data_IF_017283027534
#
_entry.id   IF_017283027534
#
_cell.length_a   1.000
_cell.length_b   1.000
_cell.length_c   1.000
_cell.angle_alpha   90.00
_cell.angle_beta   90.00
_cell.angle_gamma   90.00
#
_symmetry.space_group_name_H-M   'P 1'
#
loop_
_entity.id
_entity.type
_entity.pdbx_description
1 polymer ?
#
# COMPACT_ATOMS: atom_id res chain seq x y z
N UNK A 1 -14.40 4.57 -8.14
CA UNK A 1 -14.76 4.24 -6.75
C UNK A 1 -14.22 4.75 -5.64
N UNK A 2 -14.66 5.52 -4.69
CA UNK A 2 -14.10 6.05 -3.54
C UNK A 2 -14.05 5.28 -2.67
N UNK A 3 -12.85 4.97 -2.01
CA UNK A 3 -12.06 4.22 -0.88
C UNK A 3 -11.09 4.82 0.04
N UNK A 4 -11.07 4.45 1.44
CA UNK A 4 -10.20 4.77 2.35
C UNK A 4 -8.47 4.18 2.50
N UNK A 5 -7.61 5.31 2.06
CA UNK A 5 -6.00 4.10 2.15
C UNK A 5 -5.43 5.00 3.22
N UNK A 6 -3.90 4.94 2.43
CA UNK A 6 -2.53 5.33 3.38
C UNK A 6 -2.71 5.07 4.31
N UNK A 7 -2.45 5.43 5.69
CA UNK A 7 -2.12 5.20 7.13
C UNK A 7 -3.46 4.91 7.47
N UNK A 8 -4.48 5.36 7.53
CA UNK A 8 -5.45 4.90 7.98
C UNK A 8 -6.27 3.17 7.48
N UNK A 9 -5.44 3.11 6.25
CA UNK A 9 -5.99 1.60 5.66
C UNK A 9 -5.27 0.63 6.40
N UNK A 10 -4.03 0.88 6.47
CA UNK A 10 -3.21 0.06 7.35
C UNK A 10 -3.18 -0.26 8.60
N UNK A 11 -4.27 0.94 8.92
CA UNK A 11 -4.57 0.31 10.62
C UNK A 11 -5.78 -0.14 10.57
N UNK A 12 -6.59 -0.87 9.35
CA UNK A 12 -7.68 -1.35 9.76
C UNK A 12 -7.48 -3.09 9.13
N UNK A 13 -8.48 -3.68 9.54
CA UNK A 13 -8.47 -5.30 8.86
C UNK A 13 -8.83 -5.25 7.57
N UNK A 14 -8.16 -5.88 6.95
CA UNK A 14 -8.22 -6.37 5.71
C UNK A 14 -8.68 -8.09 5.62
N UNK A 15 -8.63 -8.30 4.18
CA UNK A 15 -8.22 -10.11 4.17
C UNK A 15 -7.10 -10.41 3.96
N UNK A 16 -6.00 -10.23 3.76
CA UNK A 16 -5.16 -10.49 3.56
C UNK A 16 -4.18 -10.96 5.02
N UNK A 17 -3.55 -11.76 4.71
CA UNK A 17 -2.77 -12.60 5.82
C UNK A 17 -1.56 -11.36 6.39
N UNK A 18 -1.81 -10.53 6.71
CA UNK A 18 -0.74 -9.32 6.99
C UNK A 18 -0.48 -8.92 7.96
N UNK A 19 0.60 -8.05 8.56
CA UNK A 19 0.99 -7.80 9.74
C UNK A 19 -0.02 -6.07 10.00
N UNK A 20 -0.26 -5.67 9.11
CA UNK A 20 -1.08 -4.03 9.40
C UNK A 20 -0.11 -3.49 10.24
N UNK A 21 -0.64 -1.99 10.40
CA UNK A 21 0.74 -1.01 11.37
C UNK A 21 -0.28 -1.20 12.75
N UNK A 22 -1.38 -1.29 12.96
CA UNK A 22 -2.16 -1.50 14.33
C UNK A 22 -1.92 -0.33 15.43
N UNK A 23 -1.37 0.85 15.06
CA UNK A 23 -1.36 2.02 16.00
C UNK A 23 -3.07 3.01 15.62
N UNK A 24 -3.73 2.39 15.24
CA UNK A 24 -5.34 2.56 15.63
C UNK A 24 -5.67 3.70 16.74
N UNK A 25 -5.12 4.02 17.96
CA UNK A 25 -5.76 4.48 18.95
C UNK A 25 -4.75 6.36 18.85
N UNK A 26 -3.77 5.90 17.94
CA UNK A 26 -2.72 6.79 17.44
C UNK A 26 -2.93 8.28 16.36
N UNK A 27 -3.99 7.05 15.62
CA UNK A 27 -4.49 7.81 14.39
C UNK A 27 -5.71 8.83 14.36
N UNK A 28 -5.75 10.06 13.93
CA UNK A 28 -7.09 10.42 13.58
C UNK A 28 -7.55 10.40 13.01
N UNK A 29 -9.07 9.80 13.14
CA UNK A 29 -10.15 9.12 12.89
C UNK A 29 -10.74 10.26 11.88
N UNK A 30 -11.13 11.52 12.17
CA UNK A 30 -11.85 12.42 11.78
C UNK A 30 -11.88 12.72 10.37
N UNK A 31 -10.67 12.36 9.00
CA UNK A 31 -10.77 13.21 8.47
C UNK A 31 -9.74 11.82 7.35
N UNK A 32 -10.21 10.34 7.30
CA UNK A 32 -9.75 9.60 6.51
C UNK A 32 -9.40 9.89 5.33
N UNK A 33 -8.04 9.67 4.94
CA UNK A 33 -7.79 9.94 3.34
C UNK A 33 -8.27 8.75 2.72
N UNK A 34 -8.73 9.70 1.90
CA UNK A 34 -9.71 8.91 0.66
C UNK A 34 -9.55 9.46 -0.67
N UNK A 35 -9.17 8.14 -1.40
CA UNK A 35 -8.48 8.08 -2.83
C UNK A 35 -10.26 7.78 -4.19
N UNK A 36 -9.75 7.96 -4.90
CA UNK A 36 -10.63 7.92 -5.84
C UNK A 36 -9.57 6.80 -7.06
N UNK A 37 -10.44 5.68 -7.07
CA UNK A 37 -10.15 4.43 -7.85
C UNK A 37 -9.72 4.85 -9.59
N UNK A 38 -10.70 5.52 -10.15
CA UNK A 38 -10.25 5.87 -11.30
C UNK A 38 -9.23 6.74 -11.55
N UNK A 39 -8.77 7.26 -10.90
CA UNK A 39 -7.25 8.35 -10.46
C UNK A 39 -6.42 7.37 -10.52
N UNK A 40 -6.26 6.22 -9.89
CA UNK A 40 -4.87 5.50 -9.60
C UNK A 40 -4.69 4.52 -10.52
N UNK A 41 -3.32 4.44 -11.14
CA UNK A 41 -2.52 3.30 -11.72
C UNK A 41 -3.04 1.85 -11.52
N UNK A 42 -3.59 1.70 -10.62
CA UNK A 42 -4.28 0.37 -10.14
C UNK A 42 -5.55 0.02 -10.28
N UNK A 43 -6.43 1.09 -10.38
CA UNK A 43 -8.00 1.06 -10.96
C UNK A 43 -8.35 0.32 -9.46
N UNK A 44 -9.25 -0.72 -9.58
CA UNK A 44 -10.06 -1.27 -8.04
C UNK A 44 -9.07 -2.15 -7.49
N UNK A 45 -8.08 -2.38 -7.87
CA UNK A 45 -6.88 -3.59 -7.39
C UNK A 45 -6.68 -3.30 -5.68
N UNK A 46 -7.33 -3.93 -5.09
CA UNK A 46 -6.79 -4.62 -3.55
C UNK A 46 -7.85 -3.23 -2.83
N UNK A 47 -8.90 -2.92 -3.55
CA UNK A 47 -10.13 -2.50 -2.28
C UNK A 47 -11.05 -3.18 -1.81
N UNK A 48 -11.27 -3.48 -0.61
CA UNK A 48 -12.28 -3.93 -0.12
C UNK A 48 -13.73 -2.90 0.11
N UNK A 49 -14.63 -4.32 0.57
CA UNK A 49 -15.85 -3.61 0.73
C UNK A 49 -16.30 -3.94 1.95
N UNK A 50 -17.62 -3.47 2.36
CA UNK A 50 -17.71 -3.00 3.46
C UNK A 50 -16.55 -3.24 5.25
N UNK A 51 -16.15 -2.59 5.05
CA UNK A 51 -14.98 -2.34 6.24
C UNK A 51 -15.60 -1.22 7.33
N UNK A 52 -15.09 -1.72 8.60
CA UNK A 52 -15.85 -0.72 9.62
C UNK A 52 -14.88 0.32 9.81
N UNK A 53 -14.73 1.76 10.05
CA UNK A 53 -13.98 2.79 10.48
C UNK A 53 -14.15 3.07 11.37
N UNK A 54 -13.27 3.51 11.96
CA UNK A 54 -13.78 4.06 13.65
C UNK A 54 -14.04 5.21 13.88
N UNK A 55 -14.76 5.96 14.59
CA UNK A 55 -15.77 7.39 14.61
C UNK A 55 -16.31 7.46 13.46
N UNK A 56 -16.96 6.42 12.53
CA UNK A 56 -17.95 6.70 11.40
C UNK A 56 -18.76 5.39 11.31
N UNK A 57 -19.93 6.07 11.02
CA UNK A 57 -20.96 5.01 11.23
C UNK A 57 -21.57 4.18 9.56
N UNK A 58 -21.75 3.32 9.81
CA UNK A 58 -22.00 2.54 8.03
C UNK A 58 -20.54 1.64 7.71
N UNK A 59 -20.67 1.31 6.50
CA UNK A 59 -19.31 0.25 5.97
C UNK A 59 -18.82 1.39 4.71
N UNK A 60 -17.60 0.69 4.79
CA UNK A 60 -17.13 1.85 3.49
C UNK A 60 -15.61 0.92 2.78
N UNK A 61 -15.46 1.78 1.81
CA UNK A 61 -14.18 0.98 0.75
C UNK A 61 -13.24 0.89 1.27
N UNK A 62 -12.51 -0.05 1.50
CA UNK A 62 -10.68 0.52 1.82
C UNK A 62 -10.13 -0.45 1.35
N UNK A 63 -9.11 0.70 1.11
CA UNK A 63 -7.83 -0.58 0.44
C UNK A 63 -7.05 -1.71 1.39
N UNK A 64 -6.95 -2.58 1.18
CA UNK A 64 -5.88 -3.55 1.41
C UNK A 64 -4.90 -3.50 1.46
N UNK A 65 -3.90 -3.96 2.63
CA UNK A 65 -2.51 -3.13 2.96
C UNK A 65 -1.55 -2.98 1.79
N UNK A 66 -1.52 -4.23 0.80
CA UNK A 66 -1.08 -4.13 -0.38
C UNK A 66 -1.70 -2.67 -0.88
N UNK A 67 -2.35 -2.72 -1.13
CA UNK A 67 -2.93 -1.11 -2.13
C UNK A 67 -2.74 0.07 -1.12
N UNK A 68 -2.97 -0.11 -0.07
CA UNK A 68 -2.01 1.16 0.52
C UNK A 68 -1.34 1.36 0.96
N UNK A 69 0.25 0.63 0.87
CA UNK A 69 1.41 0.83 0.41
C UNK A 69 1.83 1.03 -0.72
N UNK A 70 0.98 0.43 -1.82
CA UNK A 70 1.24 1.09 -2.99
C UNK A 70 0.82 2.51 -3.72
N UNK A 71 -0.30 2.99 -3.04
CA UNK A 71 -0.81 4.27 -2.78
C UNK A 71 0.21 5.42 -2.19
N UNK A 72 0.78 4.98 -0.62
CA UNK A 72 1.77 5.87 -0.62
C UNK A 72 3.14 5.70 -1.07
N UNK A 73 2.91 4.84 -1.39
CA UNK A 73 4.72 4.90 -2.47
C UNK A 73 4.13 5.83 -4.04
N UNK A 74 3.10 6.02 -4.77
CA UNK A 74 2.48 6.64 -5.86
C UNK A 74 2.71 7.78 -5.12
N UNK A 75 2.23 8.15 -3.97
CA UNK A 75 2.16 9.78 -3.83
C UNK A 75 3.86 10.14 -3.47
N UNK A 76 4.92 9.07 -2.81
CA UNK A 76 6.12 9.38 -2.62
C UNK A 76 6.06 9.88 -0.59
N UNK A 77 4.98 9.21 -0.12
CA UNK A 77 5.21 9.00 0.91
C UNK A 77 6.04 7.99 1.83
N UNK A 78 6.81 7.89 1.45
CA UNK A 78 7.65 6.61 1.98
C UNK A 78 8.16 6.54 3.90
N UNK A 79 7.74 7.28 4.40
CA UNK A 79 7.83 7.73 5.83
C UNK A 79 6.72 6.81 6.43
N UNK A 80 5.54 6.62 5.83
CA UNK A 80 4.60 5.85 6.36
C UNK A 80 4.50 4.52 6.07
N UNK A 81 5.09 4.15 4.74
CA UNK A 81 5.52 2.79 4.11
C UNK A 81 7.04 2.19 4.95
N UNK A 82 7.73 2.70 5.52
CA UNK A 82 8.60 2.06 6.20
C UNK A 82 8.50 1.16 6.82
N UNK A 83 9.02 -0.19 7.27
CA UNK A 83 8.45 -1.54 7.63
C UNK A 83 8.00 -2.17 6.79
N UNK A 84 7.47 -1.55 5.35
CA UNK A 84 6.52 -2.59 4.29
C UNK A 84 6.73 -3.90 4.25
N UNK A 85 8.11 -4.72 4.01
CA UNK A 85 7.74 -6.18 4.10
C UNK A 85 7.71 -6.80 5.55
N UNK A 86 8.66 -5.97 6.57
CA UNK A 86 8.97 -7.12 8.05
C UNK A 86 7.16 -6.74 8.83
N UNK A 87 6.94 -5.33 8.82
CA UNK A 87 6.00 -4.54 9.73
C UNK A 87 4.79 -4.19 9.52
N UNK A 88 4.58 -4.42 8.18
CA UNK A 88 3.25 -3.82 7.19
C UNK A 88 2.93 -5.10 6.55
N UNK A 89 3.46 -5.87 5.92
CA UNK A 89 3.16 -6.99 4.65
C UNK A 89 3.51 -7.98 5.60
N UNK A 90 4.37 -8.43 6.12
CA UNK A 90 4.99 -9.65 7.27
C UNK A 90 4.60 -10.81 6.44
N UNK A 91 4.50 -10.91 5.50
CA UNK A 91 4.17 -12.21 4.49
C UNK A 91 4.57 -11.89 2.91
N UNK A 92 6.19 -12.89 3.08
CA UNK A 92 6.82 -13.08 1.76
C UNK A 92 5.64 -13.66 0.58
N UNK A 93 4.96 -14.63 0.75
CA UNK A 93 4.03 -14.75 -0.14
C UNK A 93 3.47 -13.53 -1.41
N UNK A 94 3.70 -12.58 -0.88
CA UNK A 94 3.06 -11.50 -1.77
C UNK A 94 3.95 -10.97 -2.16
N UNK A 95 5.23 -10.76 -2.07
CA UNK A 95 6.65 -10.38 -2.62
C UNK A 95 6.07 -10.31 -4.09
N UNK A 96 5.87 -11.36 -5.05
CA UNK A 96 6.01 -11.62 -5.99
C UNK A 96 5.05 -10.50 -7.01
N UNK A 97 3.69 -10.77 -6.25
CA UNK A 97 2.82 -9.35 -6.39
C UNK A 97 2.60 -7.73 -6.24
N UNK A 98 3.15 -7.62 -5.10
CA UNK A 98 4.12 -6.33 -4.62
C UNK A 98 4.70 -6.03 -5.93
N UNK A 99 6.00 -7.02 -5.91
CA UNK A 99 7.29 -6.22 -7.06
C UNK A 99 6.21 -5.96 -7.96
N UNK A 100 5.34 -7.03 -8.89
CA UNK A 100 4.71 -6.23 -10.52
C UNK A 100 3.83 -5.25 -9.84
N UNK A 101 3.57 -5.10 -9.07
CA UNK A 101 2.22 -3.50 -8.63
C UNK A 101 3.04 -2.86 -8.75
N UNK A 102 4.60 -2.65 -7.82
CA UNK A 102 5.33 -1.63 -7.52
C UNK A 102 5.81 -0.86 -8.99
N UNK A 103 6.45 -2.27 -9.84
CA UNK A 103 6.32 -2.10 -10.85
C UNK A 103 5.92 -1.12 -12.08
N UNK A 104 4.46 -1.41 -11.98
CA UNK A 104 3.59 -0.42 -12.40
C UNK A 104 4.46 1.60 -12.51
N UNK A 105 4.14 1.46 -11.15
CA UNK A 105 4.80 2.90 -11.10
C UNK A 105 6.16 2.96 -11.68
N UNK A 106 6.78 2.66 -12.62
CA UNK A 106 7.68 2.83 -13.37
C UNK A 106 8.04 4.47 -14.51
N UNK A 107 6.61 4.73 -14.69
CA UNK A 107 6.41 5.65 -15.03
C UNK A 107 6.16 7.28 -14.24
N UNK A 108 6.61 7.02 -13.20
CA UNK A 108 6.46 7.84 -12.21
C UNK A 108 7.79 8.85 -12.01
N UNK A 109 7.65 10.02 -12.14
CA UNK A 109 8.84 11.17 -12.05
C UNK A 109 9.62 11.15 -10.78
N UNK A 110 8.88 10.64 -9.90
CA UNK A 110 9.93 9.95 -8.89
C UNK A 110 10.11 8.22 -8.38
N UNK A 111 10.19 8.06 -9.92
CA UNK A 111 10.73 6.25 -10.06
C UNK A 111 11.60 5.69 -8.76
N UNK A 112 13.06 6.66 -9.53
CA UNK A 112 14.22 6.25 -8.76
C UNK A 112 14.04 6.13 -7.20
N UNK A 113 13.09 7.31 -6.49
CA UNK A 113 12.70 6.99 -5.10
C UNK A 113 12.00 6.01 -4.68
N UNK A 114 11.25 5.36 -5.29
CA UNK A 114 10.59 4.09 -5.32
C UNK A 114 11.72 3.05 -5.52
N UNK A 115 12.00 3.20 -6.26
CA UNK A 115 12.58 2.09 -6.81
C UNK A 115 13.57 1.72 -5.16
N UNK A 116 14.73 2.72 -4.87
CA UNK A 116 15.37 2.86 -3.91
C UNK A 116 14.54 2.44 -2.60
N UNK A 117 13.56 2.68 -2.11
CA UNK A 117 12.81 2.55 -1.31
C UNK A 117 12.55 1.01 -1.16
N UNK A 118 11.80 0.52 -2.19
CA UNK A 118 12.11 -0.78 -2.47
C UNK A 118 13.08 -1.42 -2.25
N UNK A 119 14.47 -1.27 -2.39
CA UNK A 119 15.78 -1.51 -2.68
C UNK A 119 16.29 -1.99 -0.95
N UNK A 120 15.28 -0.86 -0.09
CA UNK A 120 15.40 -0.72 1.46
C UNK A 120 15.00 -1.76 2.02
N UNK A 121 13.80 -2.03 1.26
CA UNK A 121 12.64 -2.67 2.00
C UNK A 121 13.27 -4.21 1.57
N UNK A 122 13.09 -4.46 0.50
CA UNK A 122 13.17 -5.94 0.23
C UNK A 122 14.52 -6.18 -0.22
N UNK A 123 15.75 -5.41 -0.35
CA UNK A 123 17.04 -6.09 -0.75
C UNK A 123 17.45 -6.36 -1.97
N UNK A 124 18.01 -8.11 -1.96
CA UNK A 124 18.59 -8.10 -3.03
C UNK A 124 17.02 -8.93 -4.24
N UNK A 125 16.18 -9.28 -3.41
CA UNK A 125 15.01 -9.63 -3.95
C UNK A 125 14.64 -9.30 -5.27
N UNK A 126 14.33 -7.39 -4.98
CA UNK A 126 14.14 -6.37 -5.58
C UNK A 126 15.09 -6.23 -6.59
N UNK A 127 16.25 -6.19 -6.77
CA UNK A 127 16.98 -6.49 -7.82
C UNK A 127 17.49 -7.30 -8.45
N UNK A 128 16.71 -8.41 -8.20
CA UNK A 128 17.08 -9.57 -8.63
C UNK A 128 15.29 -9.77 -9.96
N UNK A 129 14.54 -9.33 -9.30
CA UNK A 129 13.55 -8.62 -9.94
C UNK A 129 13.38 -7.78 -11.27
N UNK A 130 14.25 -6.62 -10.71
CA UNK A 130 14.05 -5.65 -11.52
C UNK A 130 15.74 -5.70 -13.08
N UNK A 131 16.51 -6.72 -12.79
CA UNK A 131 17.11 -7.62 -13.71
C UNK A 131 16.36 -7.80 -14.61
N UNK A 132 15.55 -9.01 -14.29
CA UNK A 132 14.51 -9.94 -15.11
C UNK A 132 13.82 -9.13 -15.78
N UNK A 133 13.22 -7.94 -15.18
CA UNK A 133 12.26 -7.25 -16.44
C UNK A 133 13.02 -5.94 -16.88
N UNK A 134 14.69 -6.11 -17.30
CA UNK A 134 14.74 -4.60 -18.05
C UNK A 134 14.85 -5.64 -19.52
N UNK A 135 14.63 -5.08 -20.73
CA UNK A 135 14.27 -5.94 -21.91
C UNK A 135 15.71 -6.58 -22.56
#
# INVERSE_FOLDING_TARGET
MKYISGIHALNLRCSLQTCGDWHQSGIQWKMPTVRESSNSLFGDYGIEKNSYVPEHEGTFNTANHIRACLDLLAEGNFGYAQGMRNELICNDSYTPEIFKKVYVLRNLKHWDKISQFMGKEYGIQWLNFLSKEKP
#
